data_IF_122204162910
#
_entry.id   IF_122204162910
#
_cell.length_a   1.000
_cell.length_b   1.000
_cell.length_c   1.000
_cell.angle_alpha   90.00
_cell.angle_beta   90.00
_cell.angle_gamma   90.00
#
_symmetry.space_group_name_H-M   'P 1'
#
loop_
_entity.id
_entity.type
_entity.pdbx_description
1 polymer ?
#
# COMPACT_ATOMS: atom_id res chain seq x y z
N UNK A 1 11.31 3.00 -20.17
CA UNK A 1 12.27 1.99 -19.28
C UNK A 1 12.74 2.59 -17.83
N UNK A 2 11.83 1.95 -17.23
CA UNK A 2 12.44 2.83 -15.92
C UNK A 2 13.55 2.40 -15.08
N UNK A 3 15.02 2.92 -14.62
CA UNK A 3 15.83 2.50 -13.57
C UNK A 3 15.75 2.87 -12.43
N UNK A 4 17.05 2.32 -11.65
CA UNK A 4 16.87 2.87 -9.97
C UNK A 4 17.67 3.89 -10.36
N UNK A 5 18.21 4.41 -11.24
CA UNK A 5 19.08 6.07 -11.01
C UNK A 5 17.74 7.10 -11.12
N UNK A 6 16.82 6.47 -11.47
CA UNK A 6 15.45 7.78 -11.54
C UNK A 6 14.27 7.92 -10.14
N UNK A 7 14.93 6.82 -9.18
CA UNK A 7 14.54 6.82 -7.79
C UNK A 7 15.09 8.10 -6.99
N UNK A 8 14.22 8.94 -6.40
CA UNK A 8 14.68 9.87 -5.71
C UNK A 8 14.32 10.30 -4.10
N UNK A 9 14.70 9.96 -3.05
CA UNK A 9 13.90 9.87 -1.64
C UNK A 9 14.08 11.42 -1.52
N UNK A 10 13.02 12.23 -0.70
CA UNK A 10 13.08 13.53 -0.46
C UNK A 10 13.61 13.44 0.96
N UNK A 11 14.63 14.47 1.01
CA UNK A 11 15.29 14.94 1.61
C UNK A 11 16.31 13.75 2.32
N UNK A 12 17.20 13.07 1.23
CA UNK A 12 18.31 12.20 1.31
C UNK A 12 18.94 12.54 0.07
N UNK A 13 20.20 12.77 0.35
CA UNK A 13 20.98 12.84 -0.65
C UNK A 13 21.78 11.45 -1.12
N UNK A 14 21.29 10.53 -1.77
CA UNK A 14 21.67 9.31 -2.29
C UNK A 14 22.44 9.63 -3.54
N UNK A 15 24.05 8.86 -3.47
CA UNK A 15 24.44 8.72 -4.77
C UNK A 15 24.38 7.66 -5.34
N UNK A 16 23.55 6.78 -5.09
CA UNK A 16 22.74 5.27 -6.04
C UNK A 16 22.02 4.89 -5.06
N UNK A 17 20.75 4.46 -5.71
CA UNK A 17 20.17 3.01 -5.25
C UNK A 17 20.44 2.13 -5.72
N UNK A 18 20.61 1.06 -5.21
CA UNK A 18 20.41 -0.05 -5.31
C UNK A 18 19.78 -1.04 -5.19
N UNK A 19 19.13 -0.93 -4.58
CA UNK A 19 17.87 -1.56 -4.43
C UNK A 19 16.26 -0.90 -3.50
N UNK A 20 15.54 -1.03 -4.23
CA UNK A 20 14.19 -0.33 -3.77
C UNK A 20 12.87 -1.00 -4.32
N UNK A 21 12.18 -1.77 -2.66
CA UNK A 21 11.60 -2.70 -2.30
C UNK A 21 9.99 -2.24 -1.82
N UNK A 22 8.82 -1.74 -2.80
CA UNK A 22 7.79 -1.69 -1.50
C UNK A 22 6.67 -2.39 -2.07
N UNK A 23 6.68 -2.70 -0.88
CA UNK A 23 5.50 -4.17 -1.14
C UNK A 23 4.22 -3.62 0.03
N UNK A 24 2.90 -3.87 -0.42
CA UNK A 24 1.70 -3.30 -0.27
C UNK A 24 0.71 -5.18 -0.32
N UNK A 25 0.08 -4.84 0.46
CA UNK A 25 -0.98 -5.78 0.95
C UNK A 25 -2.41 -5.58 1.47
N UNK A 26 -3.26 -6.02 1.28
CA UNK A 26 -4.57 -5.53 1.97
C UNK A 26 -4.84 -5.95 3.14
N UNK A 27 -5.31 -5.42 3.94
CA UNK A 27 -5.16 -5.38 5.42
C UNK A 27 -3.60 -5.21 6.28
N UNK A 28 -2.56 -4.68 5.72
CA UNK A 28 -1.44 -4.89 6.05
C UNK A 28 -1.11 -2.92 5.69
N UNK A 29 -0.26 -2.54 6.65
CA UNK A 29 0.46 -1.26 6.34
C UNK A 29 1.45 -1.63 5.26
N UNK A 30 1.43 -0.43 4.08
CA UNK A 30 2.54 -0.76 3.17
C UNK A 30 3.94 -0.53 3.48
N UNK A 31 5.03 -1.21 3.32
CA UNK A 31 6.64 -0.79 3.44
C UNK A 31 7.58 -0.65 2.70
N UNK A 32 8.15 -0.12 2.99
CA UNK A 32 9.24 0.36 2.08
C UNK A 32 10.72 0.03 2.26
N UNK A 33 11.12 -0.47 1.75
CA UNK A 33 12.75 -0.75 2.02
C UNK A 33 14.10 0.05 0.42
N UNK A 34 14.73 0.78 1.37
CA UNK A 34 15.37 1.00 0.25
C UNK A 34 17.09 0.76 0.26
N UNK A 35 18.12 -0.03 -0.35
CA UNK A 35 19.34 0.14 0.07
C UNK A 35 20.38 0.92 -1.19
N UNK A 36 20.94 1.85 -0.94
CA UNK A 36 21.66 2.65 -1.60
C UNK A 36 23.18 3.30 -1.27
N UNK A 37 24.00 3.81 -2.06
CA UNK A 37 25.17 4.50 -1.37
C UNK A 37 25.17 5.64 -1.21
N UNK A 38 25.96 6.16 0.02
CA UNK A 38 26.07 7.52 0.06
C UNK A 38 27.49 8.10 0.18
N UNK A 39 27.59 9.29 -0.55
CA UNK A 39 28.54 9.71 -0.14
C UNK A 39 29.96 9.95 0.86
N UNK A 40 31.00 10.10 1.00
CA UNK A 40 31.66 10.45 2.53
C UNK A 40 31.56 11.15 3.10
N UNK A 41 30.63 12.53 2.41
CA UNK A 41 31.24 13.54 2.83
C UNK A 41 29.22 14.06 3.75
N UNK A 42 29.66 13.67 4.82
CA UNK A 42 28.44 14.01 5.92
C UNK A 42 27.04 13.77 5.27
N UNK A 43 26.83 12.45 5.51
CA UNK A 43 25.59 11.66 5.64
C UNK A 43 25.04 12.10 7.16
N UNK A 44 25.06 13.18 7.43
CA UNK A 44 24.01 13.52 9.08
C UNK A 44 22.23 13.42 8.84
N UNK A 45 21.80 12.53 9.36
CA UNK A 45 20.84 12.53 9.33
C UNK A 45 20.09 12.43 10.91
N UNK A 46 19.19 13.35 11.46
CA UNK A 46 19.36 13.54 12.11
C UNK A 46 17.39 12.88 12.14
N UNK A 47 17.20 11.78 12.89
CA UNK A 47 15.54 11.24 13.31
C UNK A 47 15.17 11.75 13.97
N UNK A 48 13.83 12.56 13.12
CA UNK A 48 13.03 12.91 14.13
C UNK A 48 12.07 12.14 14.37
N UNK A 49 11.21 11.52 15.57
CA UNK A 49 10.21 11.00 15.77
C UNK A 49 8.67 11.27 14.28
N UNK A 50 8.51 10.25 13.99
CA UNK A 50 7.31 10.31 12.60
C UNK A 50 7.82 10.92 11.82
N UNK A 51 8.96 11.01 11.28
CA UNK A 51 9.46 11.95 9.74
C UNK A 51 9.04 11.16 9.05
N UNK A 52 8.94 12.10 7.83
CA UNK A 52 7.94 11.89 6.17
C UNK A 52 9.05 11.36 5.52
N UNK A 53 8.74 10.55 4.63
CA UNK A 53 9.33 9.67 3.64
C UNK A 53 8.92 9.93 2.57
N UNK A 54 9.53 10.30 1.60
CA UNK A 54 8.44 9.81 0.32
C UNK A 54 10.10 9.82 -0.64
N UNK A 55 9.07 8.66 -1.36
CA UNK A 55 10.24 7.82 -2.88
C UNK A 55 9.26 8.66 -3.90
N UNK A 56 10.04 9.27 -4.99
CA UNK A 56 9.83 9.66 -6.00
C UNK A 56 10.36 8.96 -7.40
N UNK A 57 9.97 8.98 -8.61
CA UNK A 57 10.15 8.42 -9.43
C UNK A 57 10.38 9.94 -10.35
N UNK A 58 11.58 9.83 -10.90
CA UNK A 58 11.95 11.00 -12.11
C UNK A 58 11.21 10.31 -13.23
N UNK A 59 9.73 10.79 -14.07
CA UNK A 59 9.56 11.03 -15.40
C UNK A 59 9.66 12.19 -16.23
N UNK A 60 10.68 12.29 -17.14
CA UNK A 60 10.88 13.35 -17.89
C UNK A 60 11.48 14.22 -16.89
N UNK A 61 10.32 15.45 -16.97
CA UNK A 61 9.99 16.67 -16.66
C UNK A 61 9.47 16.69 -14.84
N UNK A 62 8.60 15.84 -14.71
CA UNK A 62 7.55 15.25 -14.12
C UNK A 62 8.24 14.40 -12.74
N UNK A 63 7.61 14.25 -11.66
CA UNK A 63 8.05 13.40 -10.73
C UNK A 63 6.94 12.61 -10.15
N UNK A 64 6.67 11.25 -9.94
CA UNK A 64 5.64 10.60 -9.33
C UNK A 64 6.21 10.06 -8.21
N UNK A 65 4.95 10.22 -7.55
CA UNK A 65 5.16 8.89 -5.70
C UNK A 65 4.74 7.71 -6.14
N UNK A 66 5.98 7.06 -5.34
CA UNK A 66 6.38 5.51 -5.45
C UNK A 66 5.66 5.33 -4.19
N UNK A 67 6.22 5.84 -3.06
CA UNK A 67 6.00 6.03 -1.24
C UNK A 67 5.79 7.54 -1.21
N UNK A 68 4.66 7.18 -0.12
CA UNK A 68 4.74 8.29 0.85
C UNK A 68 4.43 7.42 2.13
N UNK A 69 5.28 8.16 2.96
CA UNK A 69 4.78 7.47 4.38
C UNK A 69 5.89 8.11 5.76
N UNK A 70 5.87 7.27 6.79
CA UNK A 70 7.20 7.85 7.31
C UNK A 70 8.13 6.91 7.79
N UNK A 71 9.51 6.94 7.99
CA UNK A 71 10.35 6.55 7.84
C UNK A 71 10.55 6.03 9.78
N UNK A 72 10.85 4.37 9.50
CA UNK A 72 10.80 3.78 10.65
C UNK A 72 12.61 2.80 10.73
N UNK A 73 13.33 2.73 10.45
CA UNK A 73 14.42 2.72 10.48
C UNK A 73 15.50 3.32 9.50
N UNK A 74 16.62 3.26 10.21
CA UNK A 74 17.75 4.13 9.15
C UNK A 74 19.45 3.05 9.71
N UNK A 75 19.55 2.10 8.79
CA UNK A 75 21.27 1.60 9.41
C UNK A 75 22.29 1.83 8.24
N UNK A 76 23.39 2.38 8.52
CA UNK A 76 24.32 2.92 8.04
C UNK A 76 25.28 1.76 8.09
N UNK A 77 26.27 1.37 7.05
CA UNK A 77 26.42 0.20 6.68
C UNK A 77 27.97 0.42 6.02
N UNK A 78 29.52 0.44 6.91
CA UNK A 78 30.79 0.82 6.11
C UNK A 78 31.48 -0.57 6.11
N UNK A 79 31.90 -0.77 4.96
CA UNK A 79 33.03 -1.84 4.26
C UNK A 79 33.89 -1.17 3.18
N UNK A 80 34.82 -1.06 4.12
CA UNK A 80 36.54 -0.67 3.08
C UNK A 80 35.75 1.29 2.97
N UNK A 81 35.78 1.54 1.60
CA UNK A 81 35.64 2.92 1.27
C UNK A 81 34.35 3.04 1.15
N UNK A 82 33.10 1.93 0.92
CA UNK A 82 32.34 2.13 0.81
C UNK A 82 30.90 2.26 1.52
N UNK A 83 29.88 3.64 2.02
CA UNK A 83 29.05 3.47 2.56
C UNK A 83 28.23 3.17 2.44
N UNK A 84 27.13 2.56 2.66
CA UNK A 84 25.73 1.94 2.17
C UNK A 84 24.82 2.29 3.93
N UNK A 85 23.40 2.66 2.95
CA UNK A 85 22.60 3.17 3.92
C UNK A 85 21.28 2.15 3.85
N UNK A 86 20.58 1.51 4.44
CA UNK A 86 19.40 0.79 4.45
C UNK A 86 18.65 1.60 5.37
N UNK A 87 17.35 2.10 4.56
CA UNK A 87 15.74 2.94 4.74
C UNK A 87 14.96 1.81 4.86
N UNK A 88 14.44 1.83 6.34
CA UNK A 88 12.94 1.06 5.69
C UNK A 88 11.93 2.44 6.44
N UNK A 89 10.65 2.23 6.03
CA UNK A 89 9.48 2.82 5.81
C UNK A 89 8.33 2.29 6.12
N UNK A 90 7.19 2.96 6.78
CA UNK A 90 5.64 2.40 6.71
C UNK A 90 4.78 3.56 6.12
N UNK A 91 3.85 3.11 5.54
CA UNK A 91 2.58 3.47 4.95
C UNK A 91 2.37 4.70 6.36
N UNK A 92 1.81 6.08 6.35
CA UNK A 92 1.20 6.46 7.17
C UNK A 92 -0.03 6.27 8.03
N UNK A 93 -0.47 5.01 7.41
CA UNK A 93 -1.82 4.09 7.87
C UNK A 93 -0.77 3.29 9.58
N UNK A 94 0.49 3.36 9.59
CA UNK A 94 1.25 2.64 10.85
C UNK A 94 0.82 3.66 12.14
N UNK A 95 0.76 5.04 11.79
CA UNK A 95 0.25 5.99 12.78
C UNK A 95 -0.99 5.50 13.81
N UNK A 96 -1.96 5.09 12.98
CA UNK A 96 -3.18 4.21 13.81
C UNK A 96 -2.95 3.33 14.76
N UNK A 97 -1.67 3.03 14.14
CA UNK A 97 -1.30 1.39 14.99
C UNK A 97 -0.44 1.41 16.32
N UNK A 98 -0.16 2.57 16.50
CA UNK A 98 0.71 3.14 17.39
C UNK A 98 0.25 3.33 18.85
N UNK A 99 -0.57 3.80 19.20
CA UNK A 99 -1.56 4.04 20.46
C UNK A 99 -2.94 3.36 20.57
N UNK A 100 -2.88 2.49 21.58
CA UNK A 100 -4.48 2.12 22.13
C UNK A 100 -5.30 2.52 22.75
N UNK A 101 -6.47 2.55 22.21
CA UNK A 101 -7.76 2.96 22.96
C UNK A 101 -8.48 2.27 23.68
N UNK A 102 -9.48 3.14 24.10
CA UNK A 102 -11.00 2.42 25.19
C UNK A 102 -11.56 3.48 24.71
N UNK A 103 -13.01 3.41 24.02
CA UNK A 103 -14.11 4.02 23.88
C UNK A 103 -14.94 3.08 23.52
N UNK A 104 -16.25 3.89 23.35
CA UNK A 104 -17.44 3.73 23.14
C UNK A 104 -18.31 4.30 22.10
N UNK A 105 -18.97 3.57 20.66
CA UNK A 105 -20.12 4.10 19.96
C UNK A 105 -21.23 3.65 20.25
N UNK A 106 -22.30 5.15 20.65
CA UNK A 106 -23.46 4.46 21.04
C UNK A 106 -24.48 4.56 20.18
N UNK A 107 -23.78 5.00 18.88
CA UNK A 107 -25.30 5.47 17.51
C UNK A 107 -25.56 4.28 16.94
N UNK A 108 -26.57 3.90 16.88
CA UNK A 108 -26.64 2.33 16.74
C UNK A 108 -27.24 2.82 15.17
N UNK A 109 -27.35 3.92 14.49
CA UNK A 109 -27.88 4.17 13.20
C UNK A 109 -26.31 4.68 12.53
N UNK A 110 -25.48 5.19 13.47
CA UNK A 110 -23.87 5.64 12.20
C UNK A 110 -23.95 4.20 11.33
N UNK A 111 -23.39 5.02 10.42
CA UNK A 111 -22.53 3.96 9.33
C UNK A 111 -21.19 3.37 9.87
N UNK A 112 -20.93 2.32 9.21
CA UNK A 112 -19.91 1.52 9.49
C UNK A 112 -18.53 2.90 8.87
N UNK A 113 -19.18 3.54 7.62
CA UNK A 113 -18.21 4.77 6.96
C UNK A 113 -18.47 5.68 7.98
N UNK A 114 -19.02 5.74 8.26
CA UNK A 114 -19.09 7.53 9.52
C UNK A 114 -18.72 7.33 10.77
N UNK A 115 -18.29 6.00 10.87
CA UNK A 115 -17.44 5.63 12.41
C UNK A 115 -16.52 4.92 11.71
N UNK A 116 -16.03 4.68 10.36
CA UNK A 116 -14.52 4.94 9.66
C UNK A 116 -13.79 6.37 9.91
N UNK A 117 -14.49 7.29 9.35
CA UNK A 117 -14.56 8.60 9.45
C UNK A 117 -14.01 9.45 10.39
N UNK A 118 -15.09 9.04 11.80
CA UNK A 118 -14.91 9.51 12.72
C UNK A 118 -13.89 8.99 13.63
N UNK A 119 -13.17 7.78 13.40
CA UNK A 119 -11.61 7.29 13.36
C UNK A 119 -10.71 8.57 12.80
N UNK A 120 -10.38 8.06 11.51
CA UNK A 120 -9.72 8.97 10.90
C UNK A 120 -9.78 10.65 10.86
N UNK A 121 -11.02 11.32 11.50
CA UNK A 121 -10.58 12.54 11.86
C UNK A 121 -9.98 12.65 12.79
N UNK A 122 -9.01 12.30 13.56
CA UNK A 122 -7.88 12.52 14.74
C UNK A 122 -6.60 12.26 14.14
N UNK A 123 -6.66 12.15 12.39
CA UNK A 123 -4.82 11.85 11.69
C UNK A 123 -5.10 13.16 10.98
N UNK A 124 -3.82 13.57 10.68
CA UNK A 124 -3.90 14.49 9.84
C UNK A 124 -3.89 14.45 8.33
N UNK A 125 -4.29 15.04 8.06
CA UNK A 125 -4.54 14.78 6.18
C UNK A 125 -5.17 13.38 6.24
N UNK A 126 -5.87 12.96 7.19
CA UNK A 126 -6.24 11.85 6.57
C UNK A 126 -7.74 11.89 5.43
N UNK A 127 -7.80 10.40 4.97
CA UNK A 127 -9.16 10.49 3.90
C UNK A 127 -9.54 9.36 3.39
N UNK A 128 -10.64 8.44 2.67
CA UNK A 128 -10.78 7.71 2.87
C UNK A 128 -12.02 7.08 1.78
N UNK A 129 -11.50 6.61 1.01
CA UNK A 129 -12.30 5.93 -0.36
C UNK A 129 -13.08 5.05 0.37
N UNK A 130 -14.95 5.04 0.87
CA UNK A 130 -15.22 3.81 1.31
C UNK A 130 -16.17 3.11 -0.01
N UNK A 131 -15.68 1.64 -0.58
CA UNK A 131 -16.22 1.31 -1.60
C UNK A 131 -17.31 0.11 -1.11
N UNK A 132 -18.25 0.58 -0.36
CA UNK A 132 -18.97 -0.50 0.17
C UNK A 132 -20.47 -0.10 0.60
N UNK A 133 -21.77 -0.94 0.27
CA UNK A 133 -22.84 -0.47 0.73
C UNK A 133 -22.68 0.46 2.46
N UNK A 134 -23.64 1.85 2.50
CA UNK A 134 -23.70 2.23 3.72
C UNK A 134 -24.52 1.34 4.63
N UNK A 135 -24.30 0.76 5.36
CA UNK A 135 -24.63 -0.28 6.04
C UNK A 135 -24.62 0.52 7.38
N UNK A 136 -25.64 0.58 8.34
CA UNK A 136 -25.99 1.24 10.08
C UNK A 136 -25.26 0.05 10.71
N UNK A 137 -24.41 0.61 11.47
CA UNK A 137 -23.90 -0.24 13.10
C UNK A 137 -24.74 -1.25 13.60
N UNK A 138 -26.23 -0.98 13.63
CA UNK A 138 -27.02 -1.55 14.01
C UNK A 138 -26.93 -1.98 16.07
N UNK A 139 -25.51 -1.78 16.78
CA UNK A 139 -25.88 -2.07 18.06
C UNK A 139 -24.68 -1.23 18.61
N UNK A 140 -24.28 -1.08 19.80
CA UNK A 140 -22.98 -0.69 20.56
C UNK A 140 -21.72 -1.34 20.13
N UNK A 141 -20.94 -0.63 19.81
CA UNK A 141 -19.32 -1.32 19.63
C UNK A 141 -18.85 -0.35 20.45
N UNK A 142 -17.80 -1.17 20.97
CA UNK A 142 -16.86 -1.00 21.69
C UNK A 142 -15.43 -1.21 21.67
N UNK A 143 -14.27 -0.18 21.48
CA UNK A 143 -13.07 -0.15 21.35
C UNK A 143 -12.27 -0.67 22.63
N UNK A 144 -11.69 -1.83 22.61
CA UNK A 144 -11.18 -1.47 24.01
C UNK A 144 -9.71 -1.89 24.04
N UNK A 145 -9.02 -1.82 24.75
CA UNK A 145 -7.33 -1.98 24.82
C UNK A 145 -6.74 -1.98 23.14
N UNK A 146 -7.43 -1.72 22.23
CA UNK A 146 -7.06 -1.94 20.65
C UNK A 146 -6.42 -0.45 19.71
N UNK A 147 -5.62 -0.84 18.78
CA UNK A 147 -5.33 0.58 18.52
C UNK A 147 -6.45 0.77 17.17
N UNK A 148 -5.97 1.81 16.75
CA UNK A 148 -6.85 2.64 15.63
C UNK A 148 -7.28 1.79 14.08
N UNK A 149 -6.03 1.03 14.03
CA UNK A 149 -6.07 0.39 12.91
C UNK A 149 -6.39 -1.37 12.77
N UNK A 150 -6.55 -1.90 14.30
CA UNK A 150 -6.67 -3.11 14.68
C UNK A 150 -8.50 -2.88 15.05
N UNK A 151 -9.21 -1.90 15.35
CA UNK A 151 -10.30 -1.62 15.51
C UNK A 151 -11.22 -1.61 14.11
N UNK A 152 -10.54 -1.00 13.62
CA UNK A 152 -11.23 -0.61 12.05
C UNK A 152 -11.19 -1.97 11.65
N UNK A 153 -9.87 -2.74 11.32
CA UNK A 153 -10.12 -4.10 10.86
C UNK A 153 -11.24 -4.77 11.24
N UNK A 154 -11.36 -4.91 12.95
CA UNK A 154 -12.04 -5.96 13.52
C UNK A 154 -13.24 -5.24 12.61
N UNK A 155 -14.12 -4.35 12.74
CA UNK A 155 -15.10 -3.45 12.87
C UNK A 155 -15.51 -3.81 11.41
N UNK A 156 -14.97 -3.40 10.46
CA UNK A 156 -15.35 -3.30 8.72
C UNK A 156 -14.79 -5.07 8.70
N UNK A 157 -14.02 -6.18 8.98
CA UNK A 157 -14.51 -7.22 8.46
C UNK A 157 -15.19 -8.16 8.82
N UNK A 158 -16.47 -7.04 9.69
CA UNK A 158 -17.50 -8.21 10.19
C UNK A 158 -18.44 -8.01 8.92
N UNK A 159 -18.41 -6.82 8.06
CA UNK A 159 -19.35 -6.65 6.81
C UNK A 159 -18.43 -7.05 5.80
N UNK A 160 -17.17 -8.05 6.10
CA UNK A 160 -16.10 -8.51 4.67
C UNK A 160 -15.50 -7.26 3.87
N UNK A 161 -15.31 -6.18 4.79
CA UNK A 161 -14.68 -5.51 4.16
C UNK A 161 -13.65 -4.90 4.76
N UNK A 162 -12.48 -5.10 3.83
CA UNK A 162 -10.72 -4.96 4.06
C UNK A 162 -10.60 -3.33 3.92
N UNK A 163 -9.42 -3.31 4.74
CA UNK A 163 -8.73 -2.05 4.30
C UNK A 163 -7.58 -1.99 4.05
N UNK A 164 -7.39 -0.87 3.06
CA UNK A 164 -5.97 -1.26 2.41
C UNK A 164 -5.34 0.30 2.08
N UNK A 165 -4.33 0.14 2.59
CA UNK A 165 -3.48 1.91 2.69
C UNK A 165 -3.03 2.15 1.54
N UNK A 166 -3.06 4.12 0.68
CA UNK A 166 -2.34 4.07 -0.40
C UNK A 166 -1.38 4.83 0.21
N UNK A 167 -0.12 4.20 -0.59
CA UNK A 167 1.02 4.73 0.16
C UNK A 167 1.68 6.13 -1.12
N UNK A 168 0.98 5.90 -2.35
CA UNK A 168 1.46 6.48 -3.62
C UNK A 168 0.71 7.69 -3.32
N UNK A 169 0.26 8.52 -2.68
CA UNK A 169 -0.34 9.99 -2.46
C UNK A 169 0.03 10.26 -0.61
N UNK A 170 -0.03 11.47 -0.60
CA UNK A 170 0.42 12.35 0.68
C UNK A 170 -0.89 12.27 1.84
N UNK A 171 -0.38 12.23 2.85
CA UNK A 171 -1.10 11.84 4.11
C UNK A 171 -1.37 10.64 4.28
N UNK A 172 -2.52 10.22 5.11
CA UNK A 172 -3.58 9.12 5.56
C UNK A 172 -3.92 8.64 4.68
N UNK A 173 -4.03 7.67 3.58
CA UNK A 173 -5.51 7.29 2.53
C UNK A 173 -5.30 5.94 2.79
N UNK A 174 -6.89 5.54 2.69
CA UNK A 174 -7.02 4.42 3.43
C UNK A 174 -8.66 4.46 2.08
N UNK A 175 -8.31 3.07 1.53
CA UNK A 175 -9.82 2.11 0.99
C UNK A 175 -10.19 1.14 2.04
N UNK A 176 -11.34 1.44 1.72
CA UNK A 176 -12.37 0.40 2.49
C UNK A 176 -13.22 -0.12 1.96
N UNK A 177 -13.00 -1.66 1.26
CA UNK A 177 -13.36 -2.34 0.43
C UNK A 177 -12.73 -2.27 -0.53
N UNK A 178 -13.23 -2.90 -1.93
CA UNK A 178 -12.36 -2.87 -3.40
C UNK A 178 -13.57 -1.79 -3.90
N UNK A 179 -12.40 -1.01 -4.58
CA UNK A 179 -13.07 0.20 -5.34
C UNK A 179 -13.30 -0.30 -6.66
N UNK A 180 -14.80 0.38 -6.88
CA UNK A 180 -14.68 0.10 -8.50
C UNK A 180 -13.71 0.25 -9.34
N UNK A 181 -13.09 -0.59 -10.26
CA UNK A 181 -12.31 -0.09 -11.06
C UNK A 181 -13.21 1.12 -11.65
N UNK A 182 -12.31 2.46 -12.14
CA UNK A 182 -13.06 3.29 -12.86
C UNK A 182 -12.57 2.39 -14.47
N UNK A 183 -13.44 2.38 -15.61
CA UNK A 183 -13.64 1.70 -16.49
C UNK A 183 -12.10 2.26 -17.19
N UNK A 184 -11.67 2.85 -17.01
CA UNK A 184 -10.33 3.40 -17.77
C UNK A 184 -9.03 2.86 -17.51
N UNK A 185 -8.98 1.74 -16.35
CA UNK A 185 -7.85 2.15 -15.83
C UNK A 185 -7.09 0.57 -16.57
N UNK A 186 -7.74 0.04 -16.40
CA UNK A 186 -7.52 -1.77 -17.31
C UNK A 186 -8.57 -1.94 -16.95
N UNK A 187 -8.98 -2.33 -18.53
CA UNK A 187 -10.43 -3.71 -18.46
C UNK A 187 -9.76 -5.09 -18.29
N UNK A 188 -9.93 -4.98 -17.38
CA UNK A 188 -9.45 -6.94 -16.81
C UNK A 188 -11.01 -7.52 -17.21
N UNK A 189 -10.59 -8.14 -18.64
CA UNK A 189 -11.02 -9.41 -19.14
C UNK A 189 -10.88 -10.56 -18.21
N UNK A 190 -11.70 -11.39 -18.57
CA UNK A 190 -10.91 -12.82 -17.89
C UNK A 190 -10.19 -13.26 -18.55
N UNK A 191 -8.67 -14.22 -17.04
CA UNK A 191 -8.09 -14.38 -18.20
C UNK A 191 -8.34 -15.76 -18.31
N UNK A 192 -8.83 -16.35 -19.81
CA UNK A 192 -8.78 -17.64 -20.47
C UNK A 192 -7.62 -18.04 -19.98
N UNK A 193 -7.15 -19.48 -19.24
CA UNK A 193 -6.01 -20.08 -18.91
C UNK A 193 -6.41 -21.37 -19.61
N UNK A 194 -6.03 -21.84 -20.50
CA UNK A 194 -6.05 -23.22 -20.99
C UNK A 194 -4.15 -23.48 -21.03
N UNK A 195 -4.60 -25.07 -20.23
CA UNK A 195 -3.40 -25.88 -20.17
C UNK A 195 -3.44 -26.83 -21.22
N UNK A 196 -2.03 -26.42 -21.81
CA UNK A 196 -1.46 -27.04 -22.83
C UNK A 196 -1.40 -28.35 -22.48
N UNK A 197 -0.62 -29.83 -23.18
CA UNK A 197 -0.34 -31.06 -23.22
C UNK A 197 0.95 -31.12 -22.89
N UNK A 198 1.41 -30.09 -22.73
CA UNK A 198 2.82 -30.32 -21.65
C UNK A 198 2.98 -29.66 -20.49
N UNK A 199 1.67 -29.59 -19.79
CA UNK A 199 1.16 -28.63 -18.47
C UNK A 199 1.78 -27.09 -18.37
N UNK A 200 2.04 -26.53 -19.17
CA UNK A 200 1.95 -25.44 -19.21
C UNK A 200 0.55 -24.49 -19.14
N UNK A 201 0.09 -23.32 -18.30
CA UNK A 201 -0.37 -22.04 -19.16
C UNK A 201 -0.45 -21.25 -19.72
N UNK A 202 -1.17 -21.39 -21.00
CA UNK A 202 -1.46 -20.27 -21.45
C UNK A 202 -2.36 -19.23 -20.88
N UNK A 203 -1.66 -18.13 -20.49
CA UNK A 203 -2.40 -16.79 -20.39
C UNK A 203 -3.23 -15.50 -21.58
N UNK A 204 -3.95 -15.29 -21.26
CA UNK A 204 -4.76 -14.42 -22.19
C UNK A 204 -5.39 -13.10 -21.50
N UNK A 205 -4.91 -12.21 -21.85
CA UNK A 205 -5.27 -11.10 -20.68
C UNK A 205 -6.32 -9.90 -22.33
N UNK A 206 -7.30 -9.90 -22.81
CA UNK A 206 -7.87 -8.98 -23.42
C UNK A 206 -7.73 -9.51 -24.91
N UNK A 207 -7.38 -10.87 -25.08
CA UNK A 207 -7.65 -11.26 -26.21
C UNK A 207 -5.97 -11.08 -26.68
N UNK A 208 -5.06 -11.12 -26.01
CA UNK A 208 -3.55 -10.82 -25.94
C UNK A 208 -3.04 -12.26 -25.59
N UNK A 209 -2.18 -12.74 -25.94
CA UNK A 209 -1.08 -13.40 -25.11
C UNK A 209 -0.41 -12.80 -24.39
N UNK A 210 -0.13 -13.10 -22.70
CA UNK A 210 0.67 -12.61 -21.82
C UNK A 210 1.90 -13.66 -21.54
N UNK A 211 2.63 -13.39 -21.11
CA UNK A 211 3.77 -14.42 -20.70
C UNK A 211 3.60 -14.42 -18.83
N UNK A 212 3.98 -15.55 -18.44
CA UNK A 212 4.07 -15.75 -17.09
C UNK A 212 5.36 -14.53 -16.58
N UNK A 213 6.34 -14.27 -17.27
CA UNK A 213 6.97 -13.47 -16.77
C UNK A 213 6.67 -11.95 -16.45
N UNK A 214 5.73 -11.66 -17.32
CA UNK A 214 4.70 -10.20 -17.16
C UNK A 214 3.98 -9.95 -16.09
N UNK A 215 4.40 -10.86 -15.16
CA UNK A 215 3.48 -11.24 -13.65
C UNK A 215 4.54 -11.42 -12.80
N UNK A 216 4.61 -10.88 -11.48
CA UNK A 216 5.56 -11.06 -10.53
C UNK A 216 4.65 -12.13 -9.78
N UNK A 217 3.35 -12.16 -9.58
CA UNK A 217 2.72 -13.31 -8.77
C UNK A 217 0.95 -13.00 -9.18
N UNK A 218 0.77 -14.11 -9.65
CA UNK A 218 -1.25 -14.64 -9.96
C UNK A 218 -1.29 -15.88 -8.90
N UNK A 219 -3.06 -15.68 -8.38
CA UNK A 219 -3.47 -16.57 -7.84
C UNK A 219 -4.60 -16.59 -8.69
N UNK A 220 -5.10 -18.34 -9.24
CA UNK A 220 -5.68 -18.73 -9.54
C UNK A 220 -7.20 -18.57 -8.67
N UNK A 221 -8.48 -18.01 -8.48
CA UNK A 221 -9.53 -17.77 -8.15
C UNK A 221 -10.63 -18.08 -8.64
N UNK A 222 -11.81 -18.77 -8.16
CA UNK A 222 -13.16 -19.01 -8.75
C UNK A 222 -13.39 -18.35 -9.74
N UNK A 223 -13.76 -18.51 -10.94
CA UNK A 223 -14.51 -17.67 -11.95
C UNK A 223 -15.54 -16.78 -11.09
N UNK A 224 -16.36 -16.67 -10.09
CA UNK A 224 -17.29 -15.94 -9.63
C UNK A 224 -16.26 -14.73 -9.11
N UNK A 225 -15.21 -14.69 -8.75
CA UNK A 225 -14.46 -13.82 -8.03
C UNK A 225 -13.05 -13.16 -9.17
N UNK A 226 -12.84 -13.75 -9.89
CA UNK A 226 -12.06 -13.34 -11.14
C UNK A 226 -12.03 -11.87 -11.93
N UNK A 227 -13.52 -11.34 -11.50
CA UNK A 227 -13.51 -10.26 -11.97
C UNK A 227 -13.23 -8.75 -10.49
N UNK A 228 -12.63 -9.15 -9.41
CA UNK A 228 -12.63 -8.59 -8.25
C UNK A 228 -11.05 -8.79 -8.53
N UNK A 229 -10.65 -9.49 -8.45
CA UNK A 229 -9.05 -9.60 -8.01
C UNK A 229 -8.02 -9.54 -9.32
N UNK A 230 -8.34 -9.86 -10.56
CA UNK A 230 -7.77 -9.27 -11.95
C UNK A 230 -6.47 -8.19 -11.53
N UNK A 231 -7.30 -6.95 -12.16
CA UNK A 231 -6.07 -6.22 -12.00
C UNK A 231 -5.17 -6.14 -10.56
N UNK A 232 -5.76 -6.75 -9.44
CA UNK A 232 -4.58 -6.36 -8.45
C UNK A 232 -3.47 -7.45 -8.30
N UNK A 233 -3.89 -8.30 -9.12
CA UNK A 233 -3.24 -10.16 -8.90
C UNK A 233 -2.29 -10.34 -10.20
N UNK A 234 -2.87 -9.92 -11.07
CA UNK A 234 -2.86 -10.33 -12.84
C UNK A 234 -1.15 -9.70 -12.58
N UNK A 235 -0.90 -8.24 -12.73
CA UNK A 235 0.10 -7.41 -12.37
C UNK A 235 1.39 -7.37 -11.82
N UNK A 236 1.12 -8.34 -10.75
CA UNK A 236 2.18 -8.72 -10.04
C UNK A 236 2.09 -7.90 -8.45
N UNK A 237 1.54 -6.43 -8.91
CA UNK A 237 1.91 -5.41 -7.96
C UNK A 237 -0.10 -5.05 -8.13
N UNK A 238 -0.50 -5.22 -6.30
CA UNK A 238 -1.77 -5.12 -6.56
C UNK A 238 -2.39 -3.45 -6.37
N UNK A 239 -1.06 -2.79 -7.03
CA UNK A 239 -1.87 -1.17 -7.33
C UNK A 239 -1.33 -0.87 -8.17
N UNK A 240 -0.55 -1.33 -9.41
CA UNK A 240 -0.24 -0.88 -10.56
C UNK A 240 -1.89 -1.14 -11.95
#
# INVERSE_FOLDING_TARGET
MYSLHDIEVNGLDLAEVLECEIESRAGEHSTLVILARVTEEEFVFEISDCQDLEVLLREGEGRKILFSGILTDIQITESGQVKTVRIEGKSRSWLMDREKHSRSFQNAKMTFQELAQEILANYKDADLIYAAAGKAVGSLIVQYEETDWEFLQRVLSREGIMITPDCRQPGLKLYAGVPELMESAFPCHILDMEKDMDGYYELKANGREVHASDFTRYTVVSEQLMGIFDPVRIQGNPFV
#
